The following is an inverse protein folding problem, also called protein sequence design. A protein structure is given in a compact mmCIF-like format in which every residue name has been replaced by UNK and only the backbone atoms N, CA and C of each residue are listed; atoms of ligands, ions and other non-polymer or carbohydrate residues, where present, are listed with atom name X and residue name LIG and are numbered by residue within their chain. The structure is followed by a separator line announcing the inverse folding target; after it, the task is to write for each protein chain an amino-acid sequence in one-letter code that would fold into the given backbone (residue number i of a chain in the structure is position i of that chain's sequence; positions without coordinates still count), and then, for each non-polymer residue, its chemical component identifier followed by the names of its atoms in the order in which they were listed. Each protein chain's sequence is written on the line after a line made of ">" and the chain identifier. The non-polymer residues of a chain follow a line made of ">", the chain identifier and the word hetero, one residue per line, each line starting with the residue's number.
data_IF_269421113234
#
_entry.id   IF_269421113234
#
_cell.length_a   1.000
_cell.length_b   1.000
_cell.length_c   1.000
_cell.angle_alpha   90.00
_cell.angle_beta   90.00
_cell.angle_gamma   90.00
#
_symmetry.space_group_name_H-M   'P 1'
#
loop_
_entity.id
_entity.type
_entity.pdbx_description
1 polymer ?
#
# COMPACT_ATOMS: atom_id res chain seq x y z
N UNK A 1 -74.72 57.05 38.24
CA UNK A 1 -73.78 55.40 38.10
C UNK A 1 -74.23 54.99 37.15
N UNK A 2 -73.84 55.29 35.80
CA UNK A 2 -73.44 53.85 34.65
C UNK A 2 -72.32 54.18 34.19
N UNK A 3 -71.37 52.90 34.78
CA UNK A 3 -70.12 52.44 33.90
C UNK A 3 -70.32 52.33 32.12
N UNK A 4 -69.40 53.28 31.42
CA UNK A 4 -68.98 53.12 30.26
C UNK A 4 -68.06 51.53 30.48
N UNK A 5 -68.00 50.46 29.62
CA UNK A 5 -66.70 49.54 29.26
C UNK A 5 -66.01 50.00 28.44
N UNK A 6 -64.71 50.87 28.84
CA UNK A 6 -63.74 51.00 28.52
C UNK A 6 -62.97 49.71 28.05
N UNK A 7 -62.98 49.31 26.94
CA UNK A 7 -62.17 47.94 26.71
C UNK A 7 -62.38 47.20 24.74
N UNK A 8 -62.44 48.35 24.00
CA UNK A 8 -61.94 48.47 22.60
C UNK A 8 -59.68 48.04 22.66
N UNK A 9 -59.79 46.16 22.81
CA UNK A 9 -58.44 46.09 22.77
C UNK A 9 -57.85 46.22 21.00
N UNK A 10 -57.26 47.06 20.83
CA UNK A 10 -56.43 47.22 19.84
C UNK A 10 -55.05 46.15 19.26
N UNK A 11 -56.01 44.89 18.77
CA UNK A 11 -55.04 44.04 18.08
C UNK A 11 -53.79 44.48 18.00
N UNK A 12 -52.78 43.95 17.78
CA UNK A 12 -51.64 44.63 17.01
C UNK A 12 -51.75 44.39 15.86
N UNK A 13 -51.96 45.06 14.96
CA UNK A 13 -51.69 44.80 13.44
C UNK A 13 -51.40 43.36 13.06
N UNK A 14 -51.38 42.48 12.49
CA UNK A 14 -50.84 41.63 12.06
C UNK A 14 -49.90 41.84 11.59
N UNK A 15 -48.37 41.16 11.55
CA UNK A 15 -47.65 41.94 9.95
C UNK A 15 -47.58 40.88 9.18
N UNK A 16 -47.32 41.53 7.95
CA UNK A 16 -47.34 40.82 6.58
C UNK A 16 -45.79 40.33 6.22
N UNK A 17 -46.72 38.99 5.93
CA UNK A 17 -44.74 38.01 5.82
C UNK A 17 -43.94 38.82 4.39
N UNK A 18 -42.61 38.72 4.78
CA UNK A 18 -41.71 39.18 3.88
C UNK A 18 -41.24 38.15 2.90
N UNK A 19 -41.74 37.00 3.09
CA UNK A 19 -41.19 35.89 2.26
C UNK A 19 -42.38 35.46 1.75
N UNK A 20 -42.25 34.66 0.34
CA UNK A 20 -43.58 34.11 -0.05
C UNK A 20 -44.52 32.99 0.74
N UNK A 21 -45.72 33.01 0.46
CA UNK A 21 -46.48 32.57 1.21
C UNK A 21 -47.65 31.50 0.57
N UNK A 22 -48.32 30.51 0.96
CA UNK A 22 -49.65 30.03 0.18
C UNK A 22 -51.18 30.89 0.93
N UNK A 23 -51.88 31.12 -0.18
CA UNK A 23 -53.14 31.57 0.01
C UNK A 23 -54.06 30.66 0.75
N UNK A 24 -54.45 30.98 1.83
CA UNK A 24 -55.18 30.11 2.61
C UNK A 24 -56.37 29.41 2.61
N UNK A 25 -56.96 30.46 0.92
CA UNK A 25 -58.47 29.89 0.60
C UNK A 25 -58.56 28.92 -0.49
N UNK A 26 -57.14 29.32 -1.06
CA UNK A 26 -57.04 28.31 -3.04
C UNK A 26 -55.62 27.60 -3.01
N UNK A 27 -54.72 27.66 -2.10
CA UNK A 27 -53.45 27.52 -1.91
C UNK A 27 -52.51 27.98 -2.49
N UNK A 28 -52.71 29.09 -3.70
CA UNK A 28 -51.64 29.51 -4.73
C UNK A 28 -50.55 30.25 -3.78
N UNK A 29 -49.62 30.36 -4.24
CA UNK A 29 -48.32 31.03 -3.77
C UNK A 29 -48.42 32.44 -4.22
N UNK A 30 -48.27 33.37 -3.13
CA UNK A 30 -48.36 34.67 -3.13
C UNK A 30 -46.89 35.37 -3.01
N UNK A 31 -46.65 36.52 -3.77
CA UNK A 31 -45.35 37.13 -3.54
C UNK A 31 -45.78 38.15 -1.90
N UNK A 32 -44.74 38.58 -1.24
CA UNK A 32 -44.42 39.30 -0.01
C UNK A 32 -45.69 40.75 -0.34
N UNK A 33 -46.31 40.97 1.07
CA UNK A 33 -46.82 41.96 0.63
C UNK A 33 -48.45 41.92 -0.06
N UNK A 34 -48.54 40.79 -0.87
CA UNK A 34 -49.93 40.56 -1.39
C UNK A 34 -50.94 40.55 -0.55
N UNK A 35 -52.14 41.15 -0.15
CA UNK A 35 -53.01 41.76 0.30
C UNK A 35 -54.42 40.83 -0.08
N UNK A 36 -54.33 40.51 -1.65
CA UNK A 36 -55.69 39.70 -2.12
C UNK A 36 -54.88 39.01 -3.10
N UNK A 37 -55.38 37.71 -3.09
CA UNK A 37 -54.86 36.42 -3.82
C UNK A 37 -55.46 37.00 -5.13
N UNK A 38 -54.24 37.07 -6.27
CA UNK A 38 -54.69 37.09 -7.50
C UNK A 38 -55.54 36.02 -8.64
N UNK A 39 -55.69 34.83 -7.91
CA UNK A 39 -56.32 33.82 -8.32
C UNK A 39 -58.07 33.21 -7.86
N UNK A 40 -58.07 33.48 -6.41
CA UNK A 40 -59.53 33.26 -5.83
C UNK A 40 -59.92 34.80 -5.66
N UNK A 41 -59.42 35.75 -5.65
CA UNK A 41 -59.77 37.22 -5.74
C UNK A 41 -60.41 37.69 -4.01
N UNK A 42 -59.86 36.95 -3.25
CA UNK A 42 -60.32 36.76 -2.06
C UNK A 42 -58.79 37.41 -1.19
N UNK A 43 -59.78 38.07 0.18
CA UNK A 43 -58.81 38.74 0.73
C UNK A 43 -57.91 38.11 1.51
N UNK A 44 -56.65 38.45 1.81
CA UNK A 44 -55.42 37.76 2.59
C UNK A 44 -55.85 38.71 4.18
N UNK A 45 -56.37 37.31 5.12
CA UNK A 45 -55.93 37.77 6.42
C UNK A 45 -54.94 37.05 6.93
N UNK A 46 -53.65 38.30 7.65
CA UNK A 46 -52.56 37.57 8.02
C UNK A 46 -52.62 36.67 9.40
N UNK A 47 -53.93 36.66 9.90
CA UNK A 47 -53.59 36.00 11.12
C UNK A 47 -53.80 34.45 11.02
N UNK A 48 -54.60 34.19 9.71
CA UNK A 48 -54.33 32.96 8.96
C UNK A 48 -53.38 32.46 8.19
N UNK A 49 -52.59 33.12 8.02
CA UNK A 49 -51.01 32.50 7.38
C UNK A 49 -50.39 31.81 8.18
N UNK A 50 -50.55 30.36 7.89
CA UNK A 50 -49.63 29.33 8.52
C UNK A 50 -48.15 29.40 8.17
N UNK A 51 -47.17 29.87 9.33
CA UNK A 51 -45.95 30.39 8.65
C UNK A 51 -45.95 28.48 8.65
N UNK A 52 -45.26 28.09 7.47
CA UNK A 52 -44.41 27.16 7.39
C UNK A 52 -43.14 26.70 8.25
N UNK A 53 -43.27 26.46 9.65
CA UNK A 53 -42.48 25.58 10.56
C UNK A 53 -41.60 25.00 9.70
N UNK A 54 -40.45 25.80 9.46
CA UNK A 54 -38.96 25.37 9.01
C UNK A 54 -38.60 23.83 9.85
N UNK A 55 -38.94 22.93 8.72
CA UNK A 55 -38.31 21.54 9.54
C UNK A 55 -37.05 21.61 9.92
N UNK A 56 -36.34 21.69 11.25
CA UNK A 56 -35.35 21.97 11.68
C UNK A 56 -34.61 20.59 10.53
N UNK A 57 -33.19 21.19 10.39
CA UNK A 57 -32.07 20.24 9.21
C UNK A 57 -32.20 19.25 9.62
N UNK A 58 -32.99 18.35 9.16
CA UNK A 58 -33.11 16.75 9.08
C UNK A 58 -31.32 16.39 8.91
N UNK A 59 -30.49 16.47 9.67
CA UNK A 59 -28.97 16.04 10.32
C UNK A 59 -28.90 14.74 9.90
N UNK A 60 -29.22 14.73 7.78
CA UNK A 60 -28.49 13.40 7.60
C UNK A 60 -27.59 12.66 8.22
N UNK A 61 -27.32 11.94 8.80
CA UNK A 61 -26.77 10.92 9.37
C UNK A 61 -26.04 10.48 8.40
N UNK A 62 -25.36 11.33 7.90
CA UNK A 62 -23.63 10.43 6.95
C UNK A 62 -23.72 8.93 8.08
N UNK A 63 -24.20 8.14 7.14
CA UNK A 63 -23.77 6.95 7.67
C UNK A 63 -22.41 6.71 7.09
N UNK A 64 -21.45 7.05 7.89
CA UNK A 64 -19.80 7.05 7.54
C UNK A 64 -19.37 5.52 6.30
N UNK A 65 -19.19 5.37 5.80
CA UNK A 65 -19.09 4.65 5.01
C UNK A 65 -17.85 3.63 6.06
N UNK A 66 -18.03 2.56 6.17
CA UNK A 66 -16.66 1.81 6.91
C UNK A 66 -15.34 2.30 6.93
N UNK A 67 -14.51 3.08 7.69
CA UNK A 67 -13.59 3.26 7.53
C UNK A 67 -12.57 2.73 7.06
N UNK A 68 -12.29 2.01 6.01
CA UNK A 68 -11.92 0.56 4.96
C UNK A 68 -10.00 1.04 5.45
N UNK A 69 -9.89 -0.08 7.06
CA UNK A 69 -8.35 0.14 7.18
C UNK A 69 -7.95 0.06 6.24
N UNK A 70 -6.91 0.21 5.51
CA UNK A 70 -5.87 -0.04 4.52
C UNK A 70 -5.22 -0.37 5.51
N UNK A 71 -3.83 -2.27 4.92
CA UNK A 71 -3.04 -2.42 5.80
C UNK A 71 -2.09 -1.68 4.43
N UNK A 72 -1.54 -0.24 5.14
CA UNK A 72 0.11 0.49 4.99
C UNK A 72 0.96 -0.18 4.99
N UNK A 73 1.48 -0.40 3.54
CA UNK A 73 3.46 -0.77 3.90
C UNK A 73 3.98 -0.34 5.01
N UNK A 74 4.52 -0.93 5.61
CA UNK A 74 5.22 -1.17 6.91
C UNK A 74 6.54 -1.13 6.55
N UNK A 75 7.28 0.09 5.97
CA UNK A 75 8.71 0.40 5.98
C UNK A 75 9.75 -0.37 6.86
N UNK A 76 9.03 -0.35 8.00
CA UNK A 76 9.97 -0.94 9.27
C UNK A 76 10.16 -2.29 8.92
N UNK A 77 9.17 -3.54 8.42
CA UNK A 77 9.05 -5.03 8.25
C UNK A 77 9.96 -5.06 6.99
N UNK A 78 9.61 -3.91 5.96
CA UNK A 78 10.83 -4.00 4.76
C UNK A 78 11.94 -3.73 5.54
N UNK A 79 12.38 -3.06 5.43
CA UNK A 79 14.11 -2.41 5.79
C UNK A 79 14.62 -3.93 6.71
N UNK A 80 13.80 -4.17 7.97
CA UNK A 80 14.09 -5.31 9.10
C UNK A 80 14.79 -6.81 7.58
N UNK A 81 13.58 -7.22 7.05
CA UNK A 81 13.97 -8.23 6.59
C UNK A 81 14.85 -7.92 5.47
N UNK A 82 14.90 -7.10 4.90
CA UNK A 82 15.78 -6.75 3.78
C UNK A 82 17.14 -6.88 4.67
N UNK A 83 17.31 -6.02 5.64
CA UNK A 83 19.14 -6.17 6.62
C UNK A 83 19.24 -7.82 6.62
N UNK A 84 18.53 -8.57 6.98
CA UNK A 84 18.25 -9.78 7.65
C UNK A 84 18.50 -10.74 6.60
N UNK A 85 17.86 -10.82 5.34
CA UNK A 85 18.17 -10.88 4.12
C UNK A 85 19.89 -11.22 3.86
N UNK A 86 20.04 -9.82 3.72
CA UNK A 86 21.08 -9.09 3.01
C UNK A 86 22.42 -10.00 4.30
N UNK A 87 22.50 -9.78 5.37
CA UNK A 87 23.05 -10.46 6.80
C UNK A 87 23.56 -11.87 6.38
N UNK A 88 22.22 -12.93 5.87
CA UNK A 88 22.17 -14.00 5.42
C UNK A 88 23.17 -14.09 4.11
N UNK A 89 22.46 -13.26 3.13
CA UNK A 89 23.05 -13.77 2.17
C UNK A 89 24.61 -13.52 2.12
N UNK A 90 25.24 -12.69 3.12
CA UNK A 90 26.55 -12.33 3.17
C UNK A 90 27.59 -13.61 3.90
N UNK A 91 26.73 -13.89 4.53
CA UNK A 91 27.34 -15.17 5.70
C UNK A 91 27.33 -16.18 4.82
N UNK A 92 26.51 -16.70 3.89
CA UNK A 92 26.07 -17.55 3.03
C UNK A 92 27.46 -17.78 1.99
N UNK A 93 27.68 -16.58 1.17
CA UNK A 93 28.60 -16.23 0.09
C UNK A 93 29.92 -16.62 0.88
N UNK A 94 30.05 -15.99 2.28
CA UNK A 94 31.63 -15.94 3.11
C UNK A 94 31.85 -17.45 3.35
N UNK A 95 30.62 -18.41 3.67
CA UNK A 95 31.05 -19.71 4.73
C UNK A 95 30.90 -20.88 3.34
N UNK A 96 29.62 -20.69 2.67
CA UNK A 96 29.92 -22.20 2.27
C UNK A 96 29.81 -21.54 0.45
N UNK A 97 30.14 -20.71 -0.03
CA UNK A 97 30.97 -20.11 -1.71
C UNK A 97 29.39 -19.95 -1.91
N UNK A 98 29.38 -19.13 -3.26
CA UNK A 98 28.24 -19.02 -4.02
C UNK A 98 27.47 -19.70 -4.89
N UNK A 99 28.01 -21.05 -5.24
CA UNK A 99 26.75 -22.25 -6.00
C UNK A 99 26.48 -22.73 -4.54
N UNK A 100 26.84 -23.37 -3.45
CA UNK A 100 25.89 -23.58 -2.51
C UNK A 100 24.97 -22.62 -1.16
N UNK A 101 25.68 -21.60 -1.50
CA UNK A 101 25.04 -20.26 -0.88
C UNK A 101 23.44 -19.76 -1.95
N UNK A 102 23.16 -19.70 -2.95
CA UNK A 102 22.82 -20.23 -4.01
C UNK A 102 21.32 -21.17 -3.82
N UNK A 103 21.55 -22.15 -3.33
CA UNK A 103 21.35 -23.10 -3.22
C UNK A 103 20.18 -23.48 -1.87
N UNK A 104 20.88 -22.84 -0.76
CA UNK A 104 20.36 -22.95 0.59
C UNK A 104 19.58 -21.32 0.30
N UNK A 105 20.36 -20.08 -0.21
CA UNK A 105 19.09 -18.76 -0.26
C UNK A 105 17.92 -19.12 -1.13
N UNK A 106 17.65 -19.89 -1.98
CA UNK A 106 16.53 -20.13 -2.96
C UNK A 106 15.60 -21.25 -2.49
N UNK A 107 16.45 -22.25 -1.72
CA UNK A 107 15.28 -22.94 -0.33
C UNK A 107 14.60 -22.21 0.20
N UNK A 108 15.30 -21.64 0.62
CA UNK A 108 14.84 -20.20 1.72
C UNK A 108 13.83 -19.94 1.70
N UNK A 109 13.29 -19.38 0.14
CA UNK A 109 12.71 -18.48 -0.36
C UNK A 109 11.45 -19.46 -0.64
N UNK A 110 11.73 -20.73 -0.90
CA UNK A 110 10.52 -22.08 -1.66
C UNK A 110 10.16 -22.13 0.27
N UNK A 111 10.89 -22.21 0.64
CA UNK A 111 10.13 -22.90 1.82
C UNK A 111 9.19 -21.86 3.05
N UNK A 112 9.94 -20.56 2.79
CA UNK A 112 9.33 -19.53 2.84
C UNK A 112 7.91 -19.24 2.16
N UNK A 113 7.62 -19.06 0.96
CA UNK A 113 6.59 -19.29 0.14
C UNK A 113 5.95 -20.28 0.68
N UNK A 114 6.48 -21.69 0.90
CA UNK A 114 5.24 -22.19 1.24
C UNK A 114 4.66 -22.71 2.57
N UNK A 115 5.51 -22.12 3.16
CA UNK A 115 4.99 -21.54 4.84
C UNK A 115 4.29 -20.47 4.87
N UNK A 116 4.04 -19.48 3.88
CA UNK A 116 3.01 -18.38 3.71
C UNK A 116 1.99 -18.99 2.81
N UNK A 117 2.29 -20.19 2.36
CA UNK A 117 0.62 -20.44 1.91
C UNK A 117 -0.18 -21.51 3.01
N UNK A 118 0.27 -22.05 4.15
CA UNK A 118 0.46 -22.80 5.24
C UNK A 118 -0.44 -22.14 6.01
N UNK A 119 0.49 -20.80 6.50
CA UNK A 119 -0.11 -19.52 7.63
C UNK A 119 -1.20 -18.82 6.96
N UNK A 120 -0.95 -18.55 6.00
CA UNK A 120 -2.30 -17.40 5.14
C UNK A 120 -3.74 -18.32 5.07
N UNK A 121 -3.76 -20.47 5.57
CA UNK A 121 -5.18 -20.65 5.50
C UNK A 121 -5.01 -20.88 6.70
N UNK A 122 -4.15 -21.18 7.69
CA UNK A 122 -4.26 -21.27 9.43
C UNK A 122 -5.19 -20.12 9.58
N UNK A 123 -4.86 -18.78 9.29
CA UNK A 123 -5.19 -17.32 9.25
C UNK A 123 -6.57 -16.92 9.14
N UNK A 124 -6.53 -17.70 7.44
CA UNK A 124 -8.39 -17.55 6.93
C UNK A 124 -7.98 -16.04 6.13
N UNK A 125 -6.54 -15.62 5.92
CA UNK A 125 -6.48 -14.70 5.00
C UNK A 125 -6.88 -15.01 3.26
N UNK A 126 -7.82 -13.99 3.28
CA UNK A 126 -8.24 -14.31 1.63
C UNK A 126 -6.95 -14.40 0.77
N UNK A 127 -7.39 -15.33 -0.17
CA UNK A 127 -6.72 -15.61 -1.22
C UNK A 127 -5.16 -15.98 -1.31
N UNK A 128 -5.12 -17.48 -0.24
CA UNK A 128 -3.27 -17.82 0.35
C UNK A 128 -2.65 -18.11 -0.94
N UNK A 129 -3.07 -18.62 -2.33
CA UNK A 129 -2.16 -19.09 -3.14
C UNK A 129 -1.69 -17.71 -3.49
N UNK A 130 -2.15 -16.56 -3.83
CA UNK A 130 -1.81 -15.66 -4.76
C UNK A 130 -0.62 -14.81 -3.71
N UNK A 131 -0.91 -14.81 -2.19
CA UNK A 131 0.36 -14.33 -1.25
C UNK A 131 1.48 -15.53 -1.61
N UNK A 132 1.60 -16.68 -1.45
CA UNK A 132 2.42 -17.59 -1.64
C UNK A 132 3.27 -17.30 -3.04
N UNK A 133 2.37 -17.24 -4.48
CA UNK A 133 2.88 -16.98 -5.47
C UNK A 133 3.82 -15.73 -5.82
N UNK A 134 2.97 -14.74 -4.72
CA UNK A 134 3.83 -13.28 -4.57
C UNK A 134 5.19 -13.42 -4.15
N UNK A 135 4.80 -13.85 -2.85
CA UNK A 135 6.54 -14.49 -1.99
C UNK A 135 7.48 -15.23 -2.89
N UNK A 136 7.14 -16.17 -3.53
CA UNK A 136 7.79 -16.71 -4.29
C UNK A 136 8.24 -15.82 -6.02
N UNK A 137 8.00 -15.15 -6.31
CA UNK A 137 7.90 -14.72 -7.44
C UNK A 137 8.92 -12.64 -7.11
N UNK A 138 8.69 -12.26 -6.25
CA UNK A 138 8.90 -10.81 -5.23
C UNK A 138 9.32 -11.01 -4.27
N UNK A 139 9.52 -12.17 -3.76
CA UNK A 139 10.32 -12.39 -2.31
C UNK A 139 10.15 -11.21 -1.16
N UNK A 140 11.70 -10.28 -1.90
CA UNK A 140 11.99 -9.03 -0.84
C UNK A 140 10.92 -8.16 -0.74
N UNK A 141 10.00 -7.82 -1.73
CA UNK A 141 9.04 -6.90 -1.16
C UNK A 141 7.92 -7.64 -0.67
N UNK A 142 6.97 -8.85 -1.51
CA UNK A 142 5.24 -9.56 -0.74
C UNK A 142 6.17 -10.29 0.41
N UNK A 143 7.22 -10.55 0.30
CA UNK A 143 7.55 -11.55 2.43
C UNK A 143 7.23 -11.10 3.76
N UNK A 144 8.04 -9.15 3.06
CA UNK A 144 7.84 -8.66 4.47
C UNK A 144 6.10 -7.85 4.38
N UNK A 145 5.76 -7.65 3.60
CA UNK A 145 4.39 -7.16 3.51
C UNK A 145 2.88 -7.87 3.73
N UNK A 146 3.30 -9.45 4.02
CA UNK A 146 2.53 -10.79 4.01
C UNK A 146 2.66 -10.66 5.75
N UNK A 147 4.17 -10.24 5.81
CA UNK A 147 4.48 -10.11 7.78
C UNK A 147 4.03 -9.32 8.17
N UNK A 148 3.86 -7.76 7.73
CA UNK A 148 3.10 -6.55 8.21
C UNK A 148 1.15 -6.92 7.95
N UNK A 149 0.50 -7.79 7.28
CA UNK A 149 -0.64 -8.11 6.92
C UNK A 149 -1.04 -9.19 7.72
N UNK A 150 -0.01 -10.13 8.48
CA UNK A 150 -0.61 -11.08 9.67
C UNK A 150 -1.24 -10.25 10.63
N UNK A 151 -0.61 -9.17 10.77
CA UNK A 151 -0.92 -8.74 12.54
C UNK A 151 -2.39 -7.89 12.04
N UNK A 152 -2.82 -7.64 10.60
CA UNK A 152 -4.05 -7.28 10.68
C UNK A 152 -5.05 -8.20 9.48
N UNK A 153 -5.54 -9.47 10.15
CA UNK A 153 -5.45 -10.04 8.12
C UNK A 153 -7.26 -9.36 7.84
N UNK A 154 -7.84 -8.47 8.39
CA UNK A 154 -9.48 -8.63 7.95
C UNK A 154 -9.07 -6.53 7.22
N UNK A 155 -8.11 -5.68 7.37
CA UNK A 155 -8.09 -4.75 6.69
C UNK A 155 -7.98 -5.27 5.19
N UNK A 156 -8.51 -4.49 4.35
CA UNK A 156 -8.70 -4.37 2.40
C UNK A 156 -7.10 -4.64 2.00
N UNK A 157 -6.83 -5.36 1.18
CA UNK A 157 -5.62 -4.88 0.60
C UNK A 157 -5.81 -5.10 -1.21
N UNK A 158 -6.31 -4.16 -1.26
CA UNK A 158 -6.77 -3.79 -3.02
C UNK A 158 -5.36 -4.15 -4.25
N UNK A 159 -4.04 -4.09 -3.72
CA UNK A 159 -2.93 -4.32 -4.70
C UNK A 159 -3.10 -5.98 -4.95
N UNK A 160 -3.50 -7.04 -3.79
CA UNK A 160 -3.33 -8.29 -4.07
C UNK A 160 -4.62 -9.19 -4.13
N UNK A 161 -5.33 -8.44 -2.97
CA UNK A 161 -6.83 -8.84 -3.75
C UNK A 161 -7.27 -8.59 -4.04
N UNK A 162 -7.66 -7.24 -4.81
CA UNK A 162 -8.21 -6.80 -6.46
C UNK A 162 -7.85 -7.67 -7.12
N UNK A 163 -8.93 -6.82 -7.87
CA UNK A 163 -9.16 -7.30 -9.17
C UNK A 163 -7.72 -6.97 -9.66
N UNK A 164 -6.74 -7.98 -10.21
CA UNK A 164 -5.43 -8.15 -10.92
C UNK A 164 -5.31 -7.10 -12.17
N UNK A 165 -4.88 -5.98 -11.54
CA UNK A 165 -5.21 -4.58 -12.79
C UNK A 165 -3.99 -5.16 -14.04
N UNK A 166 -4.12 -4.31 -14.73
CA UNK A 166 -3.64 -4.50 -16.17
C UNK A 166 -2.06 -5.08 -15.62
N UNK A 167 -1.64 -3.75 -15.35
CA UNK A 167 0.07 -3.61 -14.45
C UNK A 167 0.66 -5.37 -13.41
N UNK A 168 -0.19 -5.72 -12.55
CA UNK A 168 0.08 -7.09 -12.28
C UNK A 168 0.34 -8.23 -13.55
N UNK A 169 -0.87 -8.49 -14.75
CA UNK A 169 -0.97 -9.04 -15.49
C UNK A 169 0.47 -9.22 -16.53
N UNK A 170 0.83 -7.41 -16.77
CA UNK A 170 1.81 -7.32 -17.52
C UNK A 170 3.02 -7.74 -17.15
N UNK A 171 3.31 -7.36 -15.82
CA UNK A 171 4.13 -8.23 -14.99
C UNK A 171 5.11 -9.37 -14.65
N UNK A 172 3.56 -9.64 -14.72
CA UNK A 172 3.67 -11.34 -14.45
C UNK A 172 3.94 -11.86 -15.96
N UNK A 173 2.99 -11.32 -17.04
CA UNK A 173 3.20 -11.64 -18.29
C UNK A 173 5.20 -11.62 -18.52
N UNK A 174 5.77 -10.30 -18.33
CA UNK A 174 7.32 -10.11 -18.11
C UNK A 174 8.08 -11.20 -17.69
N UNK A 175 7.70 -11.78 -16.28
CA UNK A 175 8.27 -12.57 -15.69
C UNK A 175 8.26 -13.69 -16.11
N UNK A 176 7.33 -14.26 -16.88
CA UNK A 176 7.06 -15.60 -17.96
C UNK A 176 7.53 -15.60 -18.90
N UNK A 177 7.93 -14.56 -19.44
CA UNK A 177 9.08 -14.60 -20.83
C UNK A 177 10.46 -14.04 -20.59
N UNK A 178 10.54 -13.65 -19.29
CA UNK A 178 12.67 -13.89 -18.39
C UNK A 178 12.35 -15.29 -18.51
N UNK A 179 11.23 -15.82 -17.36
CA UNK A 179 10.83 -17.55 -17.32
C UNK A 179 11.71 -18.53 -18.49
N UNK A 180 11.08 -18.28 -19.46
CA UNK A 180 11.19 -19.07 -20.98
C UNK A 180 12.76 -19.41 -21.48
N UNK A 181 12.83 -17.54 -21.49
CA UNK A 181 14.12 -17.15 -21.78
C UNK A 181 15.65 -17.67 -21.48
N UNK A 182 15.12 -17.90 -19.85
CA UNK A 182 16.13 -18.54 -19.11
C UNK A 182 16.70 -20.06 -19.20
N UNK A 183 14.98 -20.60 -19.36
CA UNK A 183 14.74 -21.81 -19.79
C UNK A 183 15.42 -22.24 -20.89
N UNK A 184 15.22 -21.33 -22.04
CA UNK A 184 15.54 -21.66 -23.37
C UNK A 184 17.02 -21.82 -23.44
N UNK A 185 17.50 -20.47 -22.93
CA UNK A 185 19.15 -20.23 -23.11
C UNK A 185 19.85 -21.84 -21.91
N UNK A 186 19.09 -22.58 -20.80
CA UNK A 186 19.58 -23.27 -20.24
C UNK A 186 19.38 -24.57 -21.35
N UNK A 187 18.50 -24.88 -22.02
CA UNK A 187 18.49 -25.52 -23.41
C UNK A 187 19.43 -26.02 -24.25
N UNK A 188 19.80 -24.42 -24.64
CA UNK A 188 20.36 -24.20 -25.53
C UNK A 188 22.17 -24.45 -24.93
N UNK A 189 22.41 -23.82 -23.72
CA UNK A 189 23.92 -24.17 -23.07
C UNK A 189 23.99 -25.54 -23.30
N UNK A 190 23.50 -26.84 -23.33
CA UNK A 190 23.14 -28.46 -23.25
C UNK A 190 24.12 -28.75 -21.30
N UNK A 191 24.05 -29.54 -21.17
CA UNK A 191 24.78 -30.11 -19.88
C UNK A 191 26.11 -29.39 -20.36
N UNK A 192 26.93 -28.49 -19.37
CA UNK A 192 28.04 -28.32 -19.22
C UNK A 192 28.67 -29.97 -19.34
N UNK A 193 29.66 -29.79 -20.26
CA UNK A 193 30.52 -31.38 -19.97
C UNK A 193 31.21 -30.89 -18.70
N UNK A 194 31.55 -31.51 -17.79
CA UNK A 194 32.34 -31.66 -16.55
C UNK A 194 33.40 -31.91 -17.49
N UNK A 195 34.54 -31.18 -17.55
CA UNK A 195 35.69 -31.51 -18.07
C UNK A 195 36.69 -32.59 -16.99
N UNK A 196 36.94 -34.18 -17.60
CA UNK A 196 37.38 -34.77 -16.78
C UNK A 196 38.39 -34.55 -17.08
N UNK A 197 39.15 -33.61 -15.58
CA UNK A 197 40.43 -33.33 -15.71
C UNK A 197 41.45 -34.24 -15.35
N UNK A 198 42.49 -35.06 -16.38
CA UNK A 198 43.22 -35.86 -15.83
C UNK A 198 44.00 -35.79 -14.62
N UNK A 199 44.08 -36.22 -14.16
CA UNK A 199 45.26 -36.38 -13.23
C UNK A 199 45.96 -36.71 -14.04
N UNK A 200 46.63 -36.40 -14.58
CA UNK A 200 48.49 -36.54 -15.19
C UNK A 200 49.37 -37.12 -14.23
N UNK A 201 49.87 -38.06 -13.62
CA UNK A 201 50.99 -38.27 -12.37
C UNK A 201 52.17 -38.05 -13.54
N UNK A 202 52.49 -36.86 -13.70
CA UNK A 202 53.94 -36.83 -14.07
C UNK A 202 54.67 -37.12 -12.59
N UNK A 203 55.68 -38.65 -13.05
CA UNK A 203 56.35 -38.82 -12.48
C UNK A 203 57.09 -39.74 -12.95
N UNK A 204 58.10 -38.22 -14.18
CA UNK A 204 59.76 -38.41 -14.07
C UNK A 204 59.96 -38.03 -13.46
N UNK A 205 61.17 -38.62 -12.45
CA UNK A 205 62.37 -38.80 -12.23
C UNK A 205 63.28 -38.76 -13.17
N UNK A 206 63.86 -37.36 -12.86
CA UNK A 206 65.27 -36.88 -13.96
C UNK A 206 66.33 -35.87 -12.08
N UNK A 207 66.76 -37.00 -12.30
CA UNK A 207 67.79 -36.74 -11.47
C UNK A 207 69.02 -35.92 -12.25
N UNK A 208 69.33 -34.67 -12.07
CA UNK A 208 70.47 -33.96 -11.42
C UNK A 208 70.79 -32.42 -11.09
N UNK A 209 71.83 -31.99 -10.91
CA UNK A 209 71.89 -30.75 -9.80
C UNK A 209 72.56 -29.49 -11.01
N UNK A 210 72.40 -28.19 -9.82
CA UNK A 210 73.36 -27.78 -10.25
C UNK A 210 72.97 -26.09 -10.16
N UNK A 211 73.01 -25.32 -8.75
CA UNK A 211 73.05 -24.15 -9.09
C UNK A 211 72.94 -22.93 -9.24
N UNK A 212 72.19 -22.29 -9.57
CA UNK A 212 73.02 -20.63 -9.99
C UNK A 212 71.63 -19.57 -9.38
N UNK A 213 72.59 -18.83 -8.78
CA UNK A 213 72.11 -17.95 -7.79
C UNK A 213 71.87 -16.49 -8.45
N UNK A 214 71.01 -15.64 -7.83
CA UNK A 214 70.56 -14.32 -8.76
C UNK A 214 69.15 -14.20 -8.62
N UNK A 215 68.15 -13.90 -7.84
CA UNK A 215 68.59 -12.56 -6.79
C UNK A 215 67.52 -11.38 -7.80
N UNK A 216 66.36 -11.34 -7.07
CA UNK A 216 65.72 -10.01 -6.71
C UNK A 216 64.60 -9.29 -5.41
N UNK A 217 65.65 -8.65 -4.55
CA UNK A 217 64.79 -8.29 -3.53
C UNK A 217 63.73 -7.04 -4.57
N UNK A 218 62.88 -6.26 -3.53
CA UNK A 218 62.21 -5.54 -3.56
C UNK A 218 60.59 -5.73 -3.81
N UNK A 219 59.65 -4.80 -2.61
CA UNK A 219 59.99 -4.07 -1.67
C UNK A 219 58.17 -4.33 -0.57
N UNK A 220 58.63 -4.26 0.44
CA UNK A 220 57.35 -3.74 1.09
C UNK A 220 57.14 -2.07 0.65
N UNK A 221 55.33 -2.06 0.72
CA UNK A 221 55.21 -0.68 0.80
C UNK A 221 53.98 -0.72 1.92
N UNK A 222 53.72 0.61 2.66
CA UNK A 222 53.49 0.50 4.16
C UNK A 222 51.50 1.22 3.83
N UNK A 223 50.98 1.23 4.85
CA UNK A 223 49.98 1.53 5.31
C UNK A 223 50.15 3.69 5.41
N UNK A 224 49.04 3.87 4.56
CA UNK A 224 48.36 5.27 4.98
C UNK A 224 46.76 5.03 5.60
N UNK A 225 47.08 5.80 6.72
CA UNK A 225 46.19 6.23 7.79
C UNK A 225 46.00 8.08 7.57
N UNK A 226 44.89 8.08 8.01
CA UNK A 226 45.41 9.85 8.06
C UNK A 226 44.27 10.28 6.75
N UNK A 227 43.19 11.05 6.49
CA UNK A 227 43.01 12.25 7.43
C UNK A 227 41.68 12.54 7.43
N UNK A 228 40.73 12.44 8.18
CA UNK A 228 39.74 14.17 8.43
C UNK A 228 39.68 15.08 8.72
N UNK A 229 39.39 16.73 8.35
CA UNK A 229 39.08 17.15 9.23
C UNK A 229 37.33 17.53 8.55
N UNK A 230 36.39 18.08 9.61
CA UNK A 230 36.10 19.26 10.26
C UNK A 230 36.42 20.51 9.61
N UNK A 231 35.01 21.05 9.06
CA UNK A 231 34.59 22.50 9.00
C UNK A 231 33.21 21.97 8.70
N UNK A 232 31.51 22.83 8.93
CA UNK A 232 31.31 24.19 10.02
C UNK A 232 31.32 25.18 8.95
N UNK A 233 29.53 25.46 8.49
CA UNK A 233 28.97 26.83 8.38
C UNK A 233 27.67 26.60 7.72
N UNK A 234 27.16 26.67 8.70
CA UNK A 234 26.55 28.18 8.53
C UNK A 234 26.04 28.90 7.48
N UNK A 235 24.52 28.98 6.95
CA UNK A 235 24.02 30.18 6.63
C UNK A 235 22.56 29.37 6.32
#
# INVERSE_FOLDING_TARGET
>A
MAELPDDAAVSPAAVFPDEPFPCHHCGQMLAPGCRVCPSCKQAIDPGKIVRPEVPAPVVERVTQAPVLQYARFSWSFFFATFAIWLFVALITERLLGPERGQVLLGGLVILSSVWVLHDARAKNIPKPLRWSIGSFLLWIFIFPWYLARRRTPQASCPFIEGESGRVVRTLLFILLVFFLISALMMLLKGPSKVSPGGNKPDTHGITMPGGKIAGFTHSAEPQSAASAPSEASQT
#
